data_IF_767933584751
#
_entry.id   IF_767933584751
#
_cell.length_a   1.000
_cell.length_b   1.000
_cell.length_c   1.000
_cell.angle_alpha   90.00
_cell.angle_beta   90.00
_cell.angle_gamma   90.00
#
_symmetry.space_group_name_H-M   'P 1'
#
loop_
_entity.id
_entity.type
_entity.pdbx_description
1 polymer ?
#
# COMPACT_ATOMS: atom_id res chain seq x y z
N UNK A 1 -34.39 -7.65 11.69
CA UNK A 1 -33.67 -6.42 11.74
C UNK A 1 -32.34 -6.27 11.26
N UNK A 2 -32.56 -5.07 10.17
CA UNK A 2 -31.29 -5.02 9.54
C UNK A 2 -30.28 -4.06 9.73
N UNK A 3 -29.24 -4.42 9.56
CA UNK A 3 -27.88 -3.72 10.12
C UNK A 3 -27.81 -2.91 9.08
N UNK A 4 -27.76 -1.56 9.37
CA UNK A 4 -27.27 -0.30 8.40
C UNK A 4 -25.69 -0.46 8.33
N UNK A 5 -25.27 -0.89 6.95
CA UNK A 5 -23.98 -0.64 7.05
C UNK A 5 -23.94 0.81 6.22
N UNK A 6 -23.07 1.65 7.35
CA UNK A 6 -22.84 3.24 7.55
C UNK A 6 -21.38 2.88 6.10
N UNK A 7 -21.78 2.94 4.95
CA UNK A 7 -20.62 3.54 3.76
C UNK A 7 -19.86 4.74 4.63
N UNK A 8 -18.52 4.33 5.04
CA UNK A 8 -17.86 5.93 4.97
C UNK A 8 -17.71 6.25 3.35
N UNK A 9 -18.26 7.62 3.10
CA UNK A 9 -18.27 7.99 1.69
C UNK A 9 -16.64 8.83 1.91
N UNK A 10 -15.41 8.51 0.91
CA UNK A 10 -14.37 9.47 0.88
C UNK A 10 -14.85 10.42 0.52
N UNK A 11 -15.36 11.52 1.18
CA UNK A 11 -15.48 12.87 0.73
C UNK A 11 -13.81 13.26 -0.40
N UNK A 12 -13.63 13.04 -1.49
CA UNK A 12 -12.91 13.76 -2.84
C UNK A 12 -13.31 14.71 -2.61
N UNK A 13 -12.33 16.17 -2.98
CA UNK A 13 -12.88 17.32 -2.91
C UNK A 13 -13.93 17.84 -3.93
N UNK A 14 -14.93 18.79 -3.23
CA UNK A 14 -15.68 18.98 -4.08
C UNK A 14 -15.54 19.50 -5.62
N UNK A 15 -15.58 18.90 -6.89
CA UNK A 15 -15.47 19.40 -8.14
C UNK A 15 -16.03 20.81 -8.70
N UNK A 16 -15.31 21.74 -8.71
CA UNK A 16 -15.80 23.04 -9.26
C UNK A 16 -16.44 22.62 -10.64
N UNK A 17 -17.77 22.79 -11.45
CA UNK A 17 -18.73 22.52 -12.55
C UNK A 17 -17.35 22.84 -13.48
N UNK A 18 -17.12 22.31 -14.25
CA UNK A 18 -16.39 23.08 -14.97
C UNK A 18 -16.73 24.40 -16.24
N UNK A 19 -15.96 24.83 -16.46
CA UNK A 19 -16.08 26.33 -16.64
C UNK A 19 -16.43 25.95 -18.18
N UNK A 20 -17.17 26.62 -19.25
CA UNK A 20 -17.42 26.95 -20.66
C UNK A 20 -15.90 26.34 -21.64
N UNK A 21 -15.64 25.47 -22.03
CA UNK A 21 -14.14 25.38 -22.36
C UNK A 21 -14.03 24.20 -21.95
N UNK A 22 -13.79 23.63 -20.71
CA UNK A 22 -12.83 22.72 -20.13
C UNK A 22 -13.39 21.52 -20.94
N UNK A 23 -12.18 20.19 -21.17
CA UNK A 23 -12.38 18.93 -21.50
C UNK A 23 -12.90 18.54 -20.65
N UNK A 24 -14.26 17.35 -20.88
CA UNK A 24 -15.23 16.71 -20.08
C UNK A 24 -14.40 15.38 -20.64
N UNK A 25 -14.82 14.03 -19.78
CA UNK A 25 -14.53 12.92 -19.87
C UNK A 25 -15.28 12.19 -20.91
N UNK A 26 -16.79 12.75 -21.70
CA UNK A 26 -17.43 12.65 -22.81
C UNK A 26 -16.55 12.84 -23.71
N UNK A 27 -15.86 14.60 -23.66
CA UNK A 27 -14.76 14.53 -24.88
C UNK A 27 -13.74 14.05 -25.19
N UNK A 28 -13.30 13.23 -23.98
CA UNK A 28 -12.30 12.25 -24.68
C UNK A 28 -13.02 10.79 -25.16
N UNK A 29 -14.35 10.52 -25.28
CA UNK A 29 -14.55 9.03 -25.62
C UNK A 29 -14.52 8.28 -24.17
N UNK A 30 -15.12 9.02 -23.81
CA UNK A 30 -15.82 7.91 -22.25
C UNK A 30 -17.29 8.08 -22.61
N UNK A 31 -17.69 6.58 -22.60
CA UNK A 31 -18.97 6.15 -22.44
C UNK A 31 -19.98 7.00 -21.69
N UNK A 32 -21.16 7.56 -22.08
CA UNK A 32 -22.12 8.41 -21.23
C UNK A 32 -22.89 7.76 -19.67
N UNK A 33 -23.03 6.43 -20.33
CA UNK A 33 -23.49 6.13 -18.53
C UNK A 33 -22.13 5.89 -17.22
N UNK A 34 -20.67 5.67 -17.71
CA UNK A 34 -19.65 6.01 -17.27
C UNK A 34 -19.14 7.62 -17.05
N UNK A 35 -19.51 8.24 -18.21
CA UNK A 35 -19.02 9.94 -17.81
C UNK A 35 -20.14 10.54 -17.07
N UNK A 36 -21.74 10.20 -16.74
CA UNK A 36 -22.89 10.47 -15.50
C UNK A 36 -22.19 9.81 -14.17
N UNK A 37 -21.88 8.70 -14.13
CA UNK A 37 -21.33 8.38 -13.19
C UNK A 37 -20.20 9.25 -12.17
N UNK A 38 -19.21 9.03 -12.96
CA UNK A 38 -18.84 10.12 -12.98
C UNK A 38 -18.57 11.33 -12.42
N UNK A 39 -19.36 12.34 -13.29
CA UNK A 39 -19.98 13.55 -12.57
C UNK A 39 -20.71 13.59 -11.68
N UNK A 40 -21.78 12.20 -11.18
CA UNK A 40 -22.27 12.43 -9.69
C UNK A 40 -21.87 12.28 -8.81
N UNK A 41 -20.23 11.54 -9.20
CA UNK A 41 -19.21 11.31 -7.84
C UNK A 41 -18.35 12.70 -7.49
N UNK A 42 -18.56 13.77 -8.42
CA UNK A 42 -17.56 14.92 -8.54
C UNK A 42 -16.34 14.78 -9.21
N UNK A 43 -16.52 13.72 -9.99
CA UNK A 43 -15.36 13.77 -11.04
C UNK A 43 -16.00 14.34 -12.53
N UNK A 44 -15.66 15.49 -12.42
CA UNK A 44 -15.98 16.74 -13.73
C UNK A 44 -15.15 16.68 -14.30
N UNK A 45 -13.89 17.06 -14.32
CA UNK A 45 -12.92 17.30 -15.47
C UNK A 45 -11.84 16.48 -15.02
N UNK A 46 -11.07 15.72 -16.12
CA UNK A 46 -10.09 14.91 -16.29
C UNK A 46 -8.85 15.83 -15.78
N UNK A 47 -8.01 14.27 -15.07
CA UNK A 47 -6.63 15.12 -14.90
C UNK A 47 -5.60 14.93 -15.86
N UNK A 48 -4.62 15.93 -16.43
CA UNK A 48 -3.70 15.98 -17.17
C UNK A 48 -3.22 14.58 -17.96
N UNK A 49 -3.37 13.45 -16.92
CA UNK A 49 -2.64 12.17 -17.72
C UNK A 49 -3.65 11.29 -17.77
N UNK A 50 -5.28 11.65 -17.34
CA UNK A 50 -6.69 11.29 -17.52
C UNK A 50 -6.83 12.17 -19.42
N UNK A 51 -6.77 13.09 -19.54
CA UNK A 51 -6.70 13.75 -20.62
C UNK A 51 -5.88 12.72 -21.78
N UNK A 52 -4.61 13.31 -21.48
CA UNK A 52 -3.70 12.75 -22.10
C UNK A 52 -4.07 10.98 -22.75
N UNK A 53 -3.85 10.24 -21.99
CA UNK A 53 -4.09 9.12 -22.48
C UNK A 53 -5.60 7.95 -22.72
N UNK A 54 -6.59 8.30 -22.41
CA UNK A 54 -7.93 8.29 -22.53
C UNK A 54 -8.10 7.95 -24.05
N UNK A 55 -7.81 9.14 -25.19
CA UNK A 55 -8.28 8.93 -26.44
C UNK A 55 -7.49 7.50 -27.00
N UNK A 56 -5.86 7.09 -26.68
CA UNK A 56 -5.14 6.40 -26.88
C UNK A 56 -5.67 4.75 -26.48
N UNK A 57 -6.02 4.75 -25.22
CA UNK A 57 -6.11 3.50 -24.11
C UNK A 57 -8.04 2.95 -24.93
N UNK A 58 -8.72 3.92 -24.87
CA UNK A 58 -9.97 3.87 -25.51
C UNK A 58 -9.66 3.37 -27.15
N UNK A 59 -9.07 3.48 -27.80
CA UNK A 59 -8.91 3.37 -29.25
C UNK A 59 -7.70 2.14 -29.50
N UNK A 60 -7.47 1.75 -28.28
CA UNK A 60 -6.92 -0.29 -27.86
C UNK A 60 -5.62 0.09 -28.04
N UNK A 61 -5.23 1.06 -27.80
CA UNK A 61 -3.05 0.77 -28.31
C UNK A 61 -3.00 0.37 -26.90
N UNK A 62 -1.64 0.05 -26.92
CA UNK A 62 -0.68 -0.08 -25.63
C UNK A 62 -0.09 1.80 -25.40
N UNK A 63 -0.25 1.35 -23.77
CA UNK A 63 0.21 3.13 -23.34
C UNK A 63 1.54 2.55 -22.48
N UNK A 64 1.93 3.50 -22.70
CA UNK A 64 2.98 4.47 -21.61
C UNK A 64 2.98 5.35 -20.91
N UNK A 65 1.94 5.23 -19.40
CA UNK A 65 1.86 6.30 -19.12
C UNK A 65 2.49 6.51 -17.91
N UNK A 66 3.51 7.86 -17.71
CA UNK A 66 4.05 8.19 -16.88
C UNK A 66 3.76 9.39 -15.86
N UNK A 67 3.40 9.23 -14.93
CA UNK A 67 3.07 10.07 -13.84
C UNK A 67 2.75 10.00 -12.33
N UNK A 68 3.24 10.69 -11.32
CA UNK A 68 3.29 10.62 -9.90
C UNK A 68 2.10 10.04 -9.30
N UNK A 69 2.91 9.35 -8.06
CA UNK A 69 1.44 8.92 -7.56
C UNK A 69 0.50 10.35 -7.03
N UNK A 70 -1.04 10.23 -7.30
CA UNK A 70 -2.16 11.30 -7.45
C UNK A 70 -2.56 11.93 -8.34
N UNK A 71 -2.02 11.38 -9.36
CA UNK A 71 -1.54 12.30 -10.73
C UNK A 71 -3.12 11.88 -11.46
N UNK A 72 -3.58 10.99 -10.87
CA UNK A 72 -4.97 10.52 -11.39
C UNK A 72 -4.98 9.13 -12.12
N UNK A 73 -3.55 8.51 -12.42
CA UNK A 73 -3.84 7.60 -12.94
C UNK A 73 -4.44 6.27 -13.21
N UNK A 74 -4.76 5.89 -11.66
CA UNK A 74 -5.71 4.55 -11.31
C UNK A 74 -6.84 5.07 -12.34
N UNK A 75 -7.86 5.94 -12.49
CA UNK A 75 -9.39 6.05 -13.14
C UNK A 75 -8.47 6.16 -15.06
N UNK A 76 -7.54 6.61 -14.87
CA UNK A 76 -6.38 6.62 -16.40
C UNK A 76 -6.72 5.45 -16.93
N UNK A 77 -6.49 4.44 -15.94
CA UNK A 77 -6.31 3.08 -17.12
C UNK A 77 -7.53 2.21 -16.41
N UNK A 78 -8.64 2.44 -15.43
CA UNK A 78 -9.57 2.23 -14.81
C UNK A 78 -10.83 2.32 -16.12
N UNK A 79 -11.22 3.24 -16.40
CA UNK A 79 -11.72 3.75 -17.76
C UNK A 79 -11.74 3.01 -18.90
N UNK A 80 -10.81 2.59 -19.62
CA UNK A 80 -10.68 2.17 -20.72
C UNK A 80 -10.49 0.95 -20.30
N UNK A 81 -10.40 0.01 -19.57
CA UNK A 81 -10.41 -1.09 -18.83
C UNK A 81 -11.75 -1.75 -19.02
N UNK A 82 -12.79 -1.10 -17.92
CA UNK A 82 -14.24 -0.99 -17.86
C UNK A 82 -15.07 -0.79 -18.92
N UNK A 83 -14.85 0.44 -19.85
CA UNK A 83 -15.76 0.96 -20.85
C UNK A 83 -15.09 -0.61 -22.34
N UNK A 84 -14.02 -0.64 -22.00
CA UNK A 84 -13.64 -1.78 -23.90
C UNK A 84 -14.17 -3.55 -23.30
N UNK A 85 -13.95 -3.46 -21.96
CA UNK A 85 -13.99 -5.29 -21.69
C UNK A 85 -15.84 -5.55 -21.70
N UNK A 86 -16.63 -3.94 -21.18
CA UNK A 86 -17.90 -4.01 -21.47
C UNK A 86 -18.81 -4.73 -22.43
N UNK A 87 -17.62 -4.26 -24.08
CA UNK A 87 -17.78 -4.70 -25.31
C UNK A 87 -17.71 -6.68 -25.75
N UNK A 88 -17.08 -7.04 -24.76
CA UNK A 88 -17.11 -8.48 -24.49
C UNK A 88 -17.81 -9.58 -24.12
N UNK A 89 -17.89 -10.58 -24.37
CA UNK A 89 -18.40 -11.46 -23.25
C UNK A 89 -18.37 -11.80 -22.05
N UNK A 90 -18.82 -11.89 -21.07
CA UNK A 90 -18.71 -12.61 -19.56
C UNK A 90 -17.75 -13.14 -19.19
N UNK A 91 -17.24 -12.79 -18.24
CA UNK A 91 -16.00 -14.13 -17.78
C UNK A 91 -16.43 -15.33 -17.62
N UNK A 92 -15.51 -16.78 -18.30
CA UNK A 92 -16.01 -18.03 -17.58
C UNK A 92 -15.52 -17.99 -16.23
N UNK A 93 -15.64 -19.40 -15.33
CA UNK A 93 -14.99 -19.30 -14.30
C UNK A 93 -13.35 -19.57 -14.53
N UNK A 94 -12.98 -18.93 -13.29
CA UNK A 94 -11.31 -19.14 -13.44
C UNK A 94 -10.52 -18.48 -14.72
N UNK A 95 -11.64 -17.76 -15.65
CA UNK A 95 -11.11 -16.59 -17.18
C UNK A 95 -11.40 -15.62 -17.20
N UNK A 96 -10.65 -14.33 -15.78
CA UNK A 96 -10.78 -13.42 -16.42
C UNK A 96 -10.48 -12.96 -17.62
N UNK A 97 -11.37 -11.59 -18.19
CA UNK A 97 -10.83 -10.88 -19.43
C UNK A 97 -10.04 -9.54 -18.98
N UNK A 98 -10.30 -9.16 -17.98
CA UNK A 98 -9.26 -7.86 -17.47
C UNK A 98 -8.05 -8.71 -16.37
N UNK A 99 -7.19 -7.78 -16.02
CA UNK A 99 -6.08 -8.26 -15.51
C UNK A 99 -5.43 -6.57 -14.96
N UNK A 100 -4.93 -6.34 -13.66
CA UNK A 100 -4.58 -5.31 -13.06
C UNK A 100 -3.21 -6.09 -12.29
N UNK A 101 -1.94 -5.90 -12.52
CA UNK A 101 -0.96 -6.00 -11.35
C UNK A 101 -0.65 -4.86 -10.79
N UNK A 102 -0.56 -4.86 -9.01
CA UNK A 102 -0.32 -3.87 -8.12
C UNK A 102 0.95 -4.31 -7.48
N UNK A 103 1.76 -3.66 -6.66
CA UNK A 103 3.08 -4.11 -5.77
C UNK A 103 2.29 -4.66 -4.73
N UNK A 104 1.66 -4.23 -3.99
CA UNK A 104 0.98 -4.25 -3.13
C UNK A 104 -0.27 -4.33 -2.63
N UNK A 105 -0.92 -4.63 -1.46
CA UNK A 105 -2.72 -5.37 -1.52
C UNK A 105 -3.26 -4.21 -1.24
N UNK A 106 -2.41 -2.73 -0.58
CA UNK A 106 -3.18 -1.76 -0.46
C UNK A 106 -3.43 -0.91 -1.58
N UNK A 107 -2.50 -0.89 -2.43
CA UNK A 107 -2.51 -0.78 -4.14
C UNK A 107 -3.32 -1.25 -4.40
N UNK A 108 -3.88 -2.51 -4.39
CA UNK A 108 -4.82 -3.67 -5.51
C UNK A 108 -6.39 -3.38 -4.88
N UNK A 109 -6.18 -2.85 -3.30
CA UNK A 109 -7.48 -2.54 -2.56
C UNK A 109 -8.19 -1.45 -3.18
N UNK A 110 -7.13 -0.60 -2.97
CA UNK A 110 -7.42 1.52 -3.65
C UNK A 110 -7.71 1.05 -4.96
N UNK A 111 -6.94 0.47 -6.12
CA UNK A 111 -7.41 0.40 -6.95
C UNK A 111 -9.01 -0.61 -7.31
N UNK A 112 -9.54 -1.44 -6.83
CA UNK A 112 -10.16 -2.16 -6.49
C UNK A 112 -11.64 -1.31 -6.49
N UNK A 113 -11.26 -0.60 -5.35
CA UNK A 113 -12.27 0.52 -4.99
C UNK A 113 -12.82 1.62 -5.96
N UNK A 114 -12.01 1.81 -6.75
CA UNK A 114 -11.96 2.82 -8.41
C UNK A 114 -12.53 2.11 -9.02
N UNK A 115 -11.89 0.74 -9.72
CA UNK A 115 -13.01 0.05 -10.21
C UNK A 115 -14.23 -0.71 -10.45
N UNK A 116 -14.36 -1.12 -8.94
CA UNK A 116 -15.76 -1.76 -9.14
C UNK A 116 -17.16 -0.94 -8.88
N UNK A 117 -17.01 0.96 -8.68
CA UNK A 117 -18.69 1.69 -9.38
C UNK A 117 -18.45 1.71 -10.67
N UNK A 118 -17.19 1.91 -11.51
CA UNK A 118 -17.32 1.96 -12.76
C UNK A 118 -18.01 0.74 -13.77
N UNK A 119 -17.55 -0.73 -12.61
CA UNK A 119 -17.71 -1.91 -13.37
C UNK A 119 -19.23 -2.50 -13.12
N UNK A 120 -19.88 -2.08 -12.17
CA UNK A 120 -21.08 -1.92 -11.63
C UNK A 120 -21.93 -1.43 -12.82
N UNK A 121 -21.86 0.00 -13.30
CA UNK A 121 -22.81 0.72 -14.47
C UNK A 121 -22.87 -0.31 -15.37
N UNK A 122 -21.48 -0.96 -15.89
CA UNK A 122 -21.70 -2.25 -16.99
C UNK A 122 -22.22 -3.61 -16.38
N UNK A 123 -22.64 -3.54 -15.53
CA UNK A 123 -22.32 -4.86 -15.09
C UNK A 123 -21.52 -5.89 -14.92
N UNK A 124 -20.31 -5.42 -14.53
CA UNK A 124 -19.14 -6.46 -14.56
C UNK A 124 -18.78 -6.75 -13.08
N UNK A 125 -18.13 -8.31 -12.74
CA UNK A 125 -17.37 -8.63 -11.35
C UNK A 125 -16.18 -8.25 -11.14
N UNK A 126 -15.79 -7.49 -10.19
CA UNK A 126 -14.34 -7.54 -9.81
C UNK A 126 -13.98 -8.16 -8.93
N UNK A 127 -12.97 -8.97 -8.45
CA UNK A 127 -11.95 -9.25 -7.22
C UNK A 127 -10.37 -8.71 -7.07
N UNK A 128 -9.87 -9.15 -5.95
CA UNK A 128 -8.64 -8.39 -5.52
C UNK A 128 -8.45 -9.93 -5.06
N UNK A 129 -6.56 -10.49 -6.00
CA UNK A 129 -6.01 -11.32 -5.63
C UNK A 129 -4.89 -11.23 -4.54
N UNK A 130 -4.46 -11.22 -3.70
CA UNK A 130 -3.96 -11.04 -3.19
C UNK A 130 -2.85 -11.78 -1.88
N UNK A 131 -1.80 -11.90 -1.00
CA UNK A 131 -1.45 -13.10 -0.36
C UNK A 131 -1.53 -12.54 1.15
N UNK A 132 -1.25 -13.36 1.99
CA UNK A 132 -1.25 -13.30 3.67
C UNK A 132 -2.74 -13.12 4.05
N UNK A 133 -3.75 -13.32 3.34
CA UNK A 133 -5.32 -13.46 4.34
C UNK A 133 -5.54 -14.69 3.57
N UNK A 134 -7.01 -15.33 3.79
CA UNK A 134 -6.99 -16.93 2.99
C UNK A 134 -7.40 -16.90 1.72
N UNK A 135 -7.02 -17.64 1.18
CA UNK A 135 -7.15 -17.73 -0.25
C UNK A 135 -8.90 -18.42 -0.29
N UNK A 136 -9.45 -18.94 0.16
CA UNK A 136 -10.66 -19.20 0.03
C UNK A 136 -11.81 -18.19 -0.62
N UNK A 137 -11.63 -17.33 0.11
CA UNK A 137 -12.87 -15.75 -0.72
C UNK A 137 -12.42 -15.73 -2.31
N UNK A 138 -10.83 -15.79 -2.83
CA UNK A 138 -10.63 -15.38 -3.97
C UNK A 138 -10.58 -16.71 -4.80
N UNK A 139 -10.65 -17.48 -4.23
CA UNK A 139 -10.77 -19.26 -4.90
C UNK A 139 -12.57 -19.08 -5.50
N UNK A 140 -13.59 -18.48 -4.09
CA UNK A 140 -14.62 -18.65 -4.34
C UNK A 140 -15.56 -17.57 -5.82
N UNK A 141 -14.73 -16.31 -5.61
CA UNK A 141 -14.33 -15.17 -6.44
C UNK A 141 -14.62 -15.89 -7.91
N UNK A 142 -12.92 -16.85 -8.36
CA UNK A 142 -12.75 -17.07 -9.54
C UNK A 142 -13.37 -18.08 -9.67
N UNK A 143 -14.39 -18.84 -9.37
CA UNK A 143 -14.67 -20.15 -9.28
C UNK A 143 -16.56 -19.85 -9.58
N UNK A 144 -16.56 -18.50 -9.21
CA UNK A 144 -18.32 -17.96 -9.58
C UNK A 144 -18.17 -17.36 -10.99
N UNK A 145 -16.96 -16.66 -11.60
CA UNK A 145 -16.87 -16.33 -12.84
C UNK A 145 -16.24 -14.61 -12.88
N UNK A 146 -15.46 -14.24 -12.59
CA UNK A 146 -15.42 -12.67 -12.52
C UNK A 146 -14.61 -11.94 -13.68
N UNK A 147 -15.03 -10.87 -14.07
CA UNK A 147 -14.08 -10.30 -15.31
C UNK A 147 -13.16 -9.23 -14.98
N UNK A 148 -13.26 -8.79 -13.85
CA UNK A 148 -11.73 -8.51 -13.72
C UNK A 148 -11.16 -8.71 -12.33
N UNK A 149 -9.62 -8.83 -12.38
CA UNK A 149 -9.18 -8.94 -11.53
C UNK A 149 -7.83 -8.06 -10.77
N UNK A 150 -7.87 -7.64 -9.49
CA UNK A 150 -7.14 -7.22 -9.72
C UNK A 150 -6.02 -7.52 -8.10
N UNK A 151 -4.73 -7.89 -8.98
CA UNK A 151 -3.60 -9.00 -7.91
C UNK A 151 -2.31 -8.68 -7.77
N UNK A 152 -1.84 -9.05 -6.56
CA UNK A 152 -0.67 -9.00 -6.35
C UNK A 152 -0.07 -10.21 -7.23
N UNK A 153 1.43 -9.91 -7.79
CA UNK A 153 1.96 -11.04 -8.17
C UNK A 153 2.08 -12.53 -7.98
N UNK A 154 2.28 -12.38 -6.38
CA UNK A 154 2.81 -14.01 -5.74
C UNK A 154 1.48 -14.56 -5.67
N UNK A 155 0.72 -14.05 -5.59
CA UNK A 155 -0.78 -14.57 -5.02
C UNK A 155 -1.26 -15.09 -6.48
N UNK A 156 -1.46 -14.47 -7.38
CA UNK A 156 -1.99 -14.78 -8.35
C UNK A 156 -1.02 -16.09 -8.98
N UNK A 157 -0.17 -16.13 -9.07
CA UNK A 157 1.38 -16.93 -9.56
C UNK A 157 0.92 -18.33 -8.74
N UNK A 158 0.34 -18.45 -7.66
CA UNK A 158 0.13 -19.39 -6.91
C UNK A 158 -0.95 -20.13 -7.14
N UNK A 159 -1.96 -18.99 -7.59
CA UNK A 159 -3.35 -19.66 -7.53
C UNK A 159 -3.71 -20.41 -9.35
N UNK A 160 -2.86 -19.18 -10.43
CA UNK A 160 -2.58 -19.79 -11.30
C UNK A 160 -1.56 -21.51 -11.25
N UNK A 161 -0.54 -21.39 -10.33
CA UNK A 161 -0.25 -22.73 -10.20
C UNK A 161 -0.92 -23.90 -9.71
N UNK A 162 -2.24 -23.72 -9.23
CA UNK A 162 -2.97 -24.62 -8.48
C UNK A 162 -4.02 -25.05 -9.32
N UNK A 163 -4.16 -24.41 -10.58
CA UNK A 163 -5.30 -24.54 -12.24
C UNK A 163 -6.61 -23.82 -11.56
N UNK A 164 -6.69 -22.74 -10.86
CA UNK A 164 -7.75 -22.12 -10.19
C UNK A 164 -8.42 -20.68 -10.89
N UNK A 165 -7.07 -20.34 -12.11
CA UNK A 165 -7.25 -19.55 -12.99
C UNK A 165 -6.17 -19.51 -13.82
N UNK A 166 -7.00 -19.17 -15.21
CA UNK A 166 -6.05 -19.12 -16.56
C UNK A 166 -6.44 -18.00 -17.31
N UNK A 167 -5.06 -17.25 -17.46
CA UNK A 167 -5.33 -16.11 -18.46
C UNK A 167 -4.93 -15.94 -19.56
N UNK A 168 -5.54 -16.77 -20.03
CA UNK A 168 -5.72 -16.98 -21.35
C UNK A 168 -6.44 -16.17 -22.30
N UNK A 169 -7.27 -15.52 -21.51
CA UNK A 169 -8.82 -15.06 -22.21
C UNK A 169 -8.53 -13.77 -21.89
N UNK A 170 -7.37 -13.16 -21.26
CA UNK A 170 -7.14 -11.84 -20.85
C UNK A 170 -6.98 -10.80 -21.67
N UNK A 171 -7.85 -9.70 -22.38
CA UNK A 171 -8.11 -8.94 -23.30
C UNK A 171 -7.37 -7.58 -23.02
N UNK A 172 -7.30 -7.19 -21.82
CA UNK A 172 -6.52 -5.92 -21.12
C UNK A 172 -5.53 -6.46 -19.71
N UNK A 173 -4.67 -6.20 -19.84
CA UNK A 173 -3.66 -5.86 -18.67
C UNK A 173 -3.05 -4.70 -18.85
N UNK A 174 -2.99 -4.39 -17.28
CA UNK A 174 -2.77 -3.02 -16.78
C UNK A 174 -1.38 -3.23 -15.76
N UNK A 175 -0.32 -2.74 -15.63
CA UNK A 175 0.44 -2.94 -14.81
C UNK A 175 1.02 -1.51 -13.92
N UNK A 176 0.26 -1.00 -12.89
CA UNK A 176 0.25 0.15 -11.54
C UNK A 176 1.53 0.00 -11.41
N UNK A 177 2.33 1.22 -11.15
CA UNK A 177 3.55 1.05 -10.05
C UNK A 177 4.51 0.12 -10.53
N UNK A 178 4.87 0.40 -11.86
CA UNK A 178 5.73 -0.95 -12.64
C UNK A 178 6.72 -0.78 -11.79
N UNK A 179 7.73 0.35 -11.44
CA UNK A 179 9.14 0.81 -11.04
C UNK A 179 9.12 -0.10 -9.67
N UNK A 180 8.14 0.34 -8.56
CA UNK A 180 7.58 -0.29 -7.79
C UNK A 180 7.81 -2.05 -7.50
N UNK A 181 7.24 -2.58 -8.66
CA UNK A 181 7.03 -3.74 -8.70
C UNK A 181 8.98 -4.31 -8.92
N UNK A 182 9.15 -3.46 -9.55
CA UNK A 182 10.88 -3.83 -9.95
C UNK A 182 11.75 -3.74 -8.82
N UNK A 183 11.55 -2.44 -7.72
CA UNK A 183 12.17 -2.18 -7.02
C UNK A 183 11.99 -3.46 -5.49
N UNK A 184 10.92 -3.98 -5.57
CA UNK A 184 10.30 -5.66 -4.67
C UNK A 184 10.83 -6.44 -4.91
N UNK A 185 12.12 -6.78 -6.61
CA UNK A 185 12.60 -7.78 -7.35
C UNK A 185 10.79 -8.65 -7.78
N UNK A 186 9.92 -8.06 -8.19
CA UNK A 186 8.63 -8.77 -8.75
C UNK A 186 8.35 -9.27 -10.23
N UNK A 187 9.75 -8.74 -10.64
CA UNK A 187 9.81 -8.49 -12.04
C UNK A 187 9.71 -9.99 -12.41
N UNK A 188 10.85 -11.00 -12.39
CA UNK A 188 10.60 -12.40 -12.69
C UNK A 188 9.30 -12.94 -12.30
N UNK A 189 8.58 -12.64 -11.66
CA UNK A 189 7.12 -12.88 -11.57
C UNK A 189 6.05 -12.24 -12.69
N UNK A 190 6.10 -10.70 -12.51
CA UNK A 190 4.97 -10.18 -13.86
C UNK A 190 5.49 -10.61 -15.07
N UNK A 191 6.98 -11.28 -15.63
CA UNK A 191 7.34 -11.57 -16.69
C UNK A 191 6.13 -12.93 -16.90
N UNK A 192 6.12 -14.00 -16.04
CA UNK A 192 5.69 -15.12 -15.74
C UNK A 192 4.17 -14.60 -16.21
N UNK A 193 3.49 -14.04 -15.54
CA UNK A 193 2.36 -13.09 -15.46
C UNK A 193 2.33 -13.19 -17.07
N UNK A 194 2.66 -11.96 -17.49
CA UNK A 194 2.47 -11.39 -19.10
C UNK A 194 2.66 -12.32 -20.13
N UNK A 195 3.51 -13.91 -19.66
CA UNK A 195 3.45 -14.70 -20.92
C UNK A 195 2.18 -15.25 -20.61
N UNK A 196 1.70 -15.33 -19.90
CA UNK A 196 0.28 -16.48 -19.72
C UNK A 196 -0.80 -15.33 -20.38
N UNK A 197 -0.79 -13.82 -20.33
CA UNK A 197 -1.48 -13.50 -21.39
C UNK A 197 -1.45 -13.64 -22.58
N UNK A 198 -2.93 -13.18 -23.51
CA UNK A 198 -2.42 -13.24 -24.85
C UNK A 198 -1.34 -12.01 -25.34
N UNK A 199 -1.00 -12.82 -26.15
CA UNK A 199 0.07 -11.44 -27.02
C UNK A 199 -0.87 -10.31 -27.72
N UNK A 200 -1.73 -10.61 -27.95
CA UNK A 200 -2.74 -9.32 -28.85
C UNK A 200 -3.40 -8.64 -27.68
N UNK A 201 -3.80 -8.86 -26.98
CA UNK A 201 -4.42 -8.12 -25.68
C UNK A 201 -3.54 -6.68 -25.44
N UNK A 202 -4.41 -5.84 -25.16
CA UNK A 202 -4.15 -4.28 -24.93
C UNK A 202 -2.99 -4.37 -23.55
N UNK A 203 -2.47 -3.64 -23.81
CA UNK A 203 -1.50 -3.34 -22.30
C UNK A 203 -1.03 -2.14 -22.08
N UNK A 204 -1.51 -1.81 -20.76
CA UNK A 204 -1.28 -0.42 -19.94
C UNK A 204 -0.16 -0.79 -19.03
N UNK A 205 0.89 0.03 -19.19
CA UNK A 205 1.76 0.58 -18.02
C UNK A 205 1.71 2.19 -17.45
N UNK A 206 1.92 1.75 -16.18
CA UNK A 206 1.25 3.24 -15.52
C UNK A 206 2.98 2.92 -14.58
N UNK A 207 3.97 4.09 -14.54
CA UNK A 207 4.91 4.08 -13.49
C UNK A 207 5.31 5.92 -13.15
N UNK A 208 5.76 6.11 -12.04
CA UNK A 208 6.29 7.53 -11.57
C UNK A 208 7.45 7.34 -12.46
N UNK A 209 8.33 6.52 -12.31
CA UNK A 209 10.03 6.09 -13.20
C UNK A 209 9.68 5.14 -14.61
N UNK A 210 10.50 5.60 -15.15
CA UNK A 210 10.97 4.28 -16.83
C UNK A 210 12.86 4.53 -15.96
N UNK A 211 12.65 3.26 -15.55
CA UNK A 211 14.00 2.65 -15.09
C UNK A 211 14.59 1.54 -15.62
N UNK A 212 15.69 0.94 -16.23
CA UNK A 212 16.17 -0.39 -16.63
C UNK A 212 15.28 -1.86 -16.75
N UNK A 213 14.73 -1.70 -15.72
CA UNK A 213 14.00 -3.11 -15.22
C UNK A 213 12.27 -2.69 -15.82
N UNK A 214 11.89 -1.54 -15.94
CA UNK A 214 10.83 -1.54 -16.78
C UNK A 214 10.67 -1.03 -17.90
N UNK A 215 11.61 -0.54 -18.46
CA UNK A 215 12.28 -0.32 -19.72
C UNK A 215 12.65 -2.05 -20.52
N UNK A 216 12.37 -3.19 -19.52
CA UNK A 216 12.71 -4.22 -20.30
C UNK A 216 11.30 -4.73 -20.26
N UNK A 217 10.22 -4.67 -19.58
CA UNK A 217 8.88 -5.41 -19.22
C UNK A 217 8.70 -4.42 -20.71
N UNK A 218 8.76 -3.26 -20.85
CA UNK A 218 8.06 -2.27 -21.96
C UNK A 218 8.65 -3.20 -23.54
N UNK A 219 10.13 -3.15 -23.18
CA UNK A 219 9.88 -3.84 -25.03
C UNK A 219 10.29 -5.23 -25.13
N UNK A 220 9.78 -5.83 -24.13
CA UNK A 220 9.18 -7.48 -24.28
C UNK A 220 7.78 -7.98 -24.53
N UNK A 221 7.24 -7.11 -24.10
CA UNK A 221 5.67 -7.33 -23.59
C UNK A 221 4.58 -6.12 -24.52
N UNK A 222 4.79 -4.83 -24.41
CA UNK A 222 4.20 -4.04 -25.39
C UNK A 222 3.99 -3.27 -26.84
N UNK A 223 3.95 -3.27 -27.36
CA UNK A 223 3.44 -3.42 -28.62
C UNK A 223 3.07 -1.72 -29.11
N UNK A 224 4.82 -1.47 -29.82
CA UNK A 224 4.03 -0.05 -30.11
C UNK A 224 3.83 1.20 -29.62
N UNK A 225 4.02 1.41 -27.84
CA UNK A 225 3.25 2.18 -27.08
C UNK A 225 3.70 3.42 -27.04
N UNK A 226 2.21 4.54 -26.69
CA UNK A 226 2.31 5.39 -27.01
C UNK A 226 2.76 6.33 -25.57
N UNK A 227 3.77 6.89 -25.79
CA UNK A 227 4.22 7.41 -24.35
C UNK A 227 3.38 8.59 -23.87
N UNK A 228 3.04 8.63 -22.84
CA UNK A 228 2.42 10.17 -22.44
C UNK A 228 3.05 10.43 -21.28
N UNK A 229 3.74 11.59 -20.97
CA UNK A 229 4.31 12.03 -19.70
C UNK A 229 3.70 13.32 -19.70
N UNK A 230 3.13 13.60 -18.26
CA UNK A 230 3.07 14.58 -17.45
C UNK A 230 3.65 14.78 -16.41
N UNK A 231 4.73 15.50 -16.66
CA UNK A 231 5.38 16.53 -15.80
C UNK A 231 4.78 17.83 -15.48
N UNK A 232 4.06 18.01 -14.93
CA UNK A 232 3.46 19.30 -14.30
C UNK A 232 4.63 20.40 -14.47
N UNK A 233 4.34 21.48 -15.26
CA UNK A 233 5.62 22.68 -15.79
C UNK A 233 5.74 23.06 -14.04
N UNK A 234 4.96 22.83 -12.90
CA UNK A 234 5.62 22.88 -11.80
C UNK A 234 5.61 22.07 -11.03
N UNK A 235 7.02 21.02 -11.03
CA UNK A 235 6.92 20.34 -10.49
C UNK A 235 6.26 20.31 -8.62
N UNK A 236 5.42 19.31 -8.61
CA UNK A 236 5.34 19.09 -7.08
C UNK A 236 6.47 19.65 -6.01
N UNK A 237 7.57 19.03 -6.36
CA UNK A 237 8.98 19.61 -5.95
C UNK A 237 8.83 21.29 -5.48
N UNK A 238 8.49 21.79 -6.18
CA UNK A 238 8.30 22.78 -6.64
C UNK A 238 7.24 23.33 -5.70
N UNK A 239 6.35 23.10 -5.35
CA UNK A 239 5.15 22.79 -4.47
C UNK A 239 5.62 22.54 -2.72
N UNK A 240 6.63 21.71 -2.54
CA UNK A 240 6.75 21.29 -1.38
C UNK A 240 8.17 21.79 -1.16
N UNK A 241 7.94 22.37 0.53
CA UNK A 241 9.24 22.97 1.31
C UNK A 241 10.27 21.73 1.77
N UNK A 242 11.34 21.82 0.64
CA UNK A 242 12.69 20.81 1.29
C UNK A 242 13.25 21.16 2.52
N UNK A 243 13.32 20.96 3.56
CA UNK A 243 14.34 21.21 4.49
C UNK A 243 15.28 20.27 5.14
N UNK A 244 17.10 20.32 4.92
CA UNK A 244 17.68 19.66 5.70
C UNK A 244 18.22 20.03 6.82
N UNK A 245 17.88 18.98 8.05
CA UNK A 245 18.48 19.69 9.70
C UNK A 245 19.36 19.21 9.89
N UNK A 246 20.48 19.52 10.06
CA UNK A 246 21.54 18.50 10.94
C UNK A 246 21.69 18.74 12.53
N UNK A 247 20.87 17.32 12.91
CA UNK A 247 21.23 17.56 14.86
C UNK A 247 22.28 17.45 15.54
N UNK A 248 22.82 17.83 16.35
CA UNK A 248 23.84 17.19 17.21
C UNK A 248 24.05 15.96 17.17
N UNK A 249 22.85 15.13 17.53
CA UNK A 249 23.13 13.54 18.03
C UNK A 249 22.02 12.73 17.92
N UNK A 250 21.56 11.69 18.44
CA UNK A 250 20.48 11.09 19.01
C UNK A 250 19.07 11.51 20.13
N UNK A 251 19.94 11.91 20.88
CA UNK A 251 18.92 12.98 21.88
C UNK A 251 18.18 14.10 21.33
N UNK A 252 18.85 14.90 20.55
CA UNK A 252 18.23 16.34 19.92
C UNK A 252 17.50 15.78 18.74
N UNK A 253 18.01 14.70 18.05
CA UNK A 253 16.96 14.07 16.89
C UNK A 253 16.23 13.85 17.79
N UNK A 254 15.75 12.80 18.98
CA UNK A 254 14.29 12.61 19.33
C UNK A 254 13.62 13.24 19.92
N UNK A 255 14.27 14.46 20.25
CA UNK A 255 13.64 15.64 21.00
C UNK A 255 13.07 16.52 20.02
N UNK A 256 13.51 16.73 18.59
CA UNK A 256 12.47 17.66 16.93
C UNK A 256 11.80 16.21 16.86
N UNK A 257 11.72 15.14 16.59
CA UNK A 257 10.64 14.19 16.41
C UNK A 257 9.65 14.30 16.96
N UNK A 258 9.80 14.25 18.04
CA UNK A 258 8.70 14.49 19.49
C UNK A 258 7.95 15.91 19.14
N UNK A 259 8.67 16.73 19.01
CA UNK A 259 8.26 17.85 18.87
C UNK A 259 7.03 18.39 17.43
N UNK A 260 8.47 17.77 16.33
CA UNK A 260 7.25 17.56 15.15
C UNK A 260 6.16 16.85 14.89
N UNK A 261 6.21 15.64 16.15
CA UNK A 261 4.86 14.63 15.88
C UNK A 261 3.80 15.36 17.08
N UNK A 262 4.04 16.30 17.61
CA UNK A 262 3.09 16.90 18.54
C UNK A 262 2.18 17.76 17.55
N UNK A 263 2.01 18.41 16.81
CA UNK A 263 1.25 19.26 15.70
C UNK A 263 -0.13 18.22 15.23
N UNK A 264 -1.09 19.48 15.58
CA UNK A 264 -2.34 18.61 14.75
C UNK A 264 -2.15 18.14 13.53
N UNK A 265 -1.95 18.84 12.52
CA UNK A 265 -1.84 18.25 10.99
C UNK A 265 -1.44 16.97 10.79
N UNK A 266 -1.67 16.10 9.89
CA UNK A 266 -1.34 14.66 9.38
C UNK A 266 0.24 14.82 9.05
N UNK A 267 0.46 13.66 9.45
CA UNK A 267 2.06 13.46 9.50
C UNK A 267 2.83 12.51 9.24
N UNK A 268 3.45 12.12 8.48
CA UNK A 268 4.48 10.83 8.16
C UNK A 268 5.78 11.00 8.73
N UNK A 269 6.17 10.22 9.37
CA UNK A 269 7.85 9.98 9.89
C UNK A 269 8.39 8.70 9.51
N UNK A 270 9.36 8.49 8.46
CA UNK A 270 10.00 7.67 8.02
C UNK A 270 11.32 7.32 8.74
N UNK A 271 11.12 6.26 8.96
CA UNK A 271 12.83 5.07 9.92
C UNK A 271 12.76 4.20 8.68
N UNK A 272 14.19 4.10 8.28
CA UNK A 272 14.78 2.76 8.02
C UNK A 272 14.25 1.53 8.20
N UNK A 273 14.00 1.36 9.12
CA UNK A 273 13.50 -0.23 9.85
C UNK A 273 12.32 -0.27 10.60
N UNK A 274 11.52 -1.68 10.94
CA UNK A 274 10.53 -2.33 10.83
C UNK A 274 10.61 -1.87 12.59
N UNK A 275 11.96 -2.26 13.37
CA UNK A 275 12.10 -2.22 14.62
C UNK A 275 12.25 -0.69 14.82
N UNK A 276 12.50 0.32 14.19
CA UNK A 276 12.41 1.76 14.73
C UNK A 276 11.08 2.24 14.48
N UNK A 277 10.84 1.71 13.61
CA UNK A 277 9.39 2.13 13.32
C UNK A 277 8.24 2.11 14.81
N UNK A 278 8.34 0.48 14.77
CA UNK A 278 7.77 0.01 16.20
C UNK A 278 8.03 0.84 17.28
N UNK A 279 9.53 0.93 17.58
CA UNK A 279 10.18 1.75 18.89
C UNK A 279 9.85 3.38 18.45
N UNK A 280 9.68 3.75 17.52
CA UNK A 280 9.05 5.21 17.75
C UNK A 280 7.79 5.94 17.76
N UNK A 281 6.86 4.93 17.01
CA UNK A 281 5.42 4.76 17.63
C UNK A 281 4.99 4.81 18.78
N UNK A 282 5.48 3.36 19.72
CA UNK A 282 5.53 3.63 20.94
C UNK A 282 6.14 4.33 22.12
N UNK A 283 7.47 5.02 21.55
CA UNK A 283 7.74 6.37 22.51
C UNK A 283 6.79 7.28 22.30
N UNK A 284 6.15 7.44 21.10
CA UNK A 284 4.86 8.76 20.91
C UNK A 284 3.71 8.57 21.21
N UNK A 285 3.44 7.44 21.72
CA UNK A 285 1.83 6.62 22.39
C UNK A 285 2.79 6.88 23.90
N UNK A 286 3.72 7.01 24.52
CA UNK A 286 3.97 6.83 25.84
C UNK A 286 3.90 8.46 26.08
N UNK A 287 4.36 8.88 25.09
CA UNK A 287 4.77 10.55 25.41
C UNK A 287 3.33 11.56 24.78
N UNK A 288 1.77 10.58 24.80
CA UNK A 288 0.54 11.08 24.68
C UNK A 288 -0.06 11.77 23.54
N UNK A 289 1.35 11.25 22.63
CA UNK A 289 0.72 11.36 20.74
C UNK A 289 0.26 10.43 20.50
N UNK A 290 -1.11 10.20 19.88
CA UNK A 290 -1.19 9.25 19.00
C UNK A 290 -0.73 8.97 18.09
N UNK A 291 0.31 7.93 17.78
CA UNK A 291 0.78 7.22 16.81
C UNK A 291 0.24 5.58 16.14
N UNK A 292 -0.03 5.63 15.09
CA UNK A 292 0.26 4.44 14.34
C UNK A 292 1.59 4.01 13.88
N UNK A 293 1.83 2.86 13.87
CA UNK A 293 3.06 1.70 12.90
C UNK A 293 2.65 1.33 11.91
N UNK A 294 3.92 1.76 10.54
CA UNK A 294 3.35 0.79 9.23
C UNK A 294 4.39 0.22 8.63
N UNK A 295 4.20 -1.01 9.16
CA UNK A 295 5.83 -1.84 8.82
C UNK A 295 5.18 -3.28 8.15
N UNK A 296 6.20 -4.09 7.64
CA UNK A 296 6.61 -5.30 6.91
C UNK A 296 5.53 -6.46 7.54
N UNK A 297 5.76 -6.05 8.42
CA UNK A 297 5.50 -7.36 9.95
C UNK A 297 4.72 -7.57 10.84
N UNK A 298 3.67 -6.48 10.42
CA UNK A 298 2.09 -6.77 10.50
C UNK A 298 1.32 -7.48 10.07
N UNK A 299 0.26 -7.69 10.91
CA UNK A 299 -0.92 -8.31 9.98
C UNK A 299 -1.33 -7.89 9.38
N UNK A 300 -2.30 -8.00 8.06
CA UNK A 300 -3.17 -7.38 7.50
C UNK A 300 -4.40 -6.75 8.03
N UNK A 301 -5.00 -7.27 9.11
CA UNK A 301 -5.98 -6.44 9.90
C UNK A 301 -5.20 -5.21 10.66
N UNK A 302 -3.97 -5.18 11.24
CA UNK A 302 -3.69 -4.30 12.02
C UNK A 302 -3.02 -2.95 10.70
N UNK A 303 -2.48 -3.94 9.73
CA UNK A 303 -2.54 -2.44 8.93
C UNK A 303 -3.37 -1.62 8.47
N UNK A 304 -4.82 -2.34 8.04
CA UNK A 304 -6.28 -1.76 7.74
C UNK A 304 -6.38 -1.21 8.57
N UNK A 305 -6.19 -1.39 10.34
CA UNK A 305 -6.47 -0.54 11.25
C UNK A 305 -6.20 0.69 11.38
N UNK A 306 -4.33 0.57 11.49
CA UNK A 306 -3.62 1.64 11.32
C UNK A 306 -4.03 2.89 10.55
N UNK A 307 -3.75 2.35 9.27
CA UNK A 307 -4.33 2.97 7.86
C UNK A 307 -6.04 4.02 8.14
N UNK A 308 -6.43 2.70 8.67
CA UNK A 308 -8.06 3.52 8.82
C UNK A 308 -8.14 5.04 9.84
N UNK A 309 -7.47 4.49 10.78
CA UNK A 309 -7.28 5.48 11.68
C UNK A 309 -6.43 6.81 11.66
N UNK A 310 -5.21 6.57 10.95
CA UNK A 310 -4.49 7.38 10.11
C UNK A 310 -5.70 8.48 8.68
N UNK A 311 -6.13 7.80 8.12
CA UNK A 311 -7.28 8.62 7.14
C UNK A 311 -8.26 9.04 7.41
N UNK A 312 -8.90 8.38 8.74
CA UNK A 312 -9.91 9.43 8.86
C UNK A 312 -9.61 10.43 9.77
N UNK A 313 -8.49 10.69 10.08
CA UNK A 313 -7.72 11.65 10.89
C UNK A 313 -8.13 11.59 12.87
N UNK A 314 -8.78 10.20 12.99
CA UNK A 314 -8.10 9.79 14.18
C UNK A 314 -6.88 9.45 15.30
N UNK A 315 -6.32 9.74 14.36
CA UNK A 315 -4.83 9.38 14.14
C UNK A 315 -3.47 10.54 13.47
N UNK A 316 -3.00 11.46 14.26
CA UNK A 316 -2.76 12.50 13.06
C UNK A 316 -0.97 12.17 12.65
N UNK A 317 -0.46 10.87 13.44
CA UNK A 317 0.99 10.46 13.29
C UNK A 317 0.89 9.40 12.56
N UNK A 318 1.75 8.94 11.71
CA UNK A 318 1.96 7.90 10.90
C UNK A 318 3.38 7.61 11.20
N UNK A 319 4.47 6.08 11.83
CA UNK A 319 5.45 5.90 12.11
C UNK A 319 5.52 4.77 10.69
N UNK A 320 6.27 4.75 10.01
CA UNK A 320 6.68 3.84 8.25
C UNK A 320 8.30 3.27 7.83
N UNK A 321 7.92 2.43 7.04
CA UNK A 321 8.94 2.33 6.79
C UNK A 321 8.92 2.44 5.26
N UNK A 322 10.13 2.58 4.48
CA UNK A 322 9.62 2.27 2.79
C UNK A 322 8.77 1.82 1.94
N UNK A 323 8.93 0.19 2.37
CA UNK A 323 8.43 -0.92 1.62
C UNK A 323 6.79 -0.96 2.20
N UNK A 324 6.29 -0.60 3.26
CA UNK A 324 4.96 -0.32 4.02
C UNK A 324 4.26 0.70 3.78
N UNK A 325 4.99 1.98 3.22
CA UNK A 325 4.54 3.16 3.13
C UNK A 325 3.83 3.42 1.39
N UNK A 326 5.20 2.45 0.39
CA UNK A 326 4.92 2.57 -0.62
C UNK A 326 3.52 2.24 -1.26
N UNK A 327 2.74 2.70 -2.24
CA UNK A 327 1.17 2.14 -2.72
C UNK A 327 0.20 2.88 -1.91
N UNK A 328 0.56 3.34 -0.76
CA UNK A 328 -0.71 3.87 -0.01
C UNK A 328 -1.21 5.47 -0.42
N UNK A 329 -2.36 5.33 -0.74
CA UNK A 329 -2.90 6.95 -1.05
C UNK A 329 -3.54 7.76 0.50
N UNK A 330 -2.93 8.32 0.45
CA UNK A 330 -3.18 8.80 2.15
C UNK A 330 -3.17 10.65 1.47
N UNK A 331 -4.42 11.23 1.63
CA UNK A 331 -4.77 12.37 1.66
C UNK A 331 -4.41 13.10 2.79
N UNK A 332 -4.16 15.09 2.59
CA UNK A 332 -3.95 15.82 3.73
C UNK A 332 -2.88 15.65 4.74
N UNK A 333 -1.83 14.98 4.50
CA UNK A 333 -0.66 14.48 4.67
C UNK A 333 0.14 16.23 4.41
N UNK A 334 0.13 17.09 5.59
CA UNK A 334 1.16 18.46 6.00
C UNK A 334 2.69 18.16 5.78
N UNK A 335 3.33 16.89 6.39
CA UNK A 335 4.48 17.21 7.09
C UNK A 335 5.22 15.34 6.67
N UNK A 336 6.08 15.05 6.33
CA UNK A 336 6.59 14.30 5.77
C UNK A 336 8.02 14.49 6.47
N UNK A 337 8.48 13.41 7.34
CA UNK A 337 9.57 13.75 8.35
C UNK A 337 10.42 12.40 7.65
N UNK A 338 11.63 12.46 7.08
CA UNK A 338 12.93 11.68 7.22
C UNK A 338 13.60 11.35 8.20
N UNK A 339 13.14 10.40 9.31
CA UNK A 339 13.40 10.50 10.52
C UNK A 339 15.34 9.82 10.41
N UNK A 340 15.08 8.73 9.76
CA UNK A 340 16.53 8.32 8.75
C UNK A 340 16.46 8.77 7.46
N UNK A 341 17.72 9.49 6.82
CA UNK A 341 17.61 9.52 5.68
C UNK A 341 17.32 8.18 4.95
N UNK A 342 16.48 8.46 3.59
CA UNK A 342 16.57 7.35 2.56
C UNK A 342 17.64 6.79 1.78
N UNK A 343 18.24 5.70 1.86
CA UNK A 343 19.35 4.96 1.55
C UNK A 343 19.60 5.61 -0.01
N UNK A 344 18.27 5.45 -1.06
CA UNK A 344 18.45 5.68 -2.74
C UNK A 344 17.22 7.26 -2.66
N UNK A 345 17.97 7.65 -3.70
CA UNK A 345 17.14 9.20 -4.33
C UNK A 345 15.74 8.55 -5.08
N UNK A 346 15.14 7.93 -5.14
CA UNK A 346 13.71 7.10 -5.71
C UNK A 346 13.18 7.30 -4.20
N UNK A 347 13.71 6.89 -3.07
CA UNK A 347 12.39 6.71 -1.91
C UNK A 347 12.72 7.63 -1.14
N UNK A 348 13.71 8.91 -1.97
CA UNK A 348 13.29 10.51 -0.98
C UNK A 348 12.48 10.70 -1.69
N UNK A 349 12.12 10.77 -3.54
CA UNK A 349 11.06 11.46 -3.89
C UNK A 349 9.88 10.49 -3.64
N UNK A 350 10.03 9.04 -3.24
CA UNK A 350 8.18 8.36 -3.15
C UNK A 350 7.77 8.50 -1.42
N UNK A 351 8.89 8.80 -0.85
CA UNK A 351 8.46 9.25 0.88
C UNK A 351 7.76 10.55 0.68
N UNK A 352 8.47 11.71 -0.38
CA UNK A 352 7.87 13.08 0.17
C UNK A 352 7.14 13.30 -0.73
N UNK A 353 6.58 12.57 -1.80
CA UNK A 353 5.50 12.61 -2.42
C UNK A 353 4.27 11.85 -1.74
N UNK A 354 4.75 12.15 -0.50
CA UNK A 354 3.38 11.12 0.41
C UNK A 354 2.48 12.81 1.00
N UNK A 355 3.30 14.23 1.19
CA UNK A 355 2.51 15.31 0.87
C UNK A 355 2.59 15.92 -0.22
N UNK A 356 2.03 17.50 -0.14
CA UNK A 356 1.93 17.88 -1.66
C UNK A 356 1.13 17.61 -2.34
N UNK A 357 -0.43 16.92 -2.58
CA UNK A 357 -1.27 16.41 -3.11
C UNK A 357 -2.20 17.37 -3.46
N UNK A 358 -3.15 17.32 -4.62
CA UNK A 358 -3.86 18.05 -5.18
C UNK A 358 -3.75 19.06 -5.16
N UNK A 359 -2.95 19.85 -5.11
CA UNK A 359 -1.82 21.17 -4.78
C UNK A 359 -2.16 21.98 -3.98
N UNK A 360 -2.13 21.43 -2.52
CA UNK A 360 -2.27 21.49 -1.08
C UNK A 360 -0.31 22.22 -1.54
N UNK A 361 0.05 23.15 -0.10
CA UNK A 361 1.62 22.59 -0.14
C UNK A 361 2.25 21.92 1.05
N UNK A 362 3.26 21.55 0.83
CA UNK A 362 3.33 20.13 1.78
C UNK A 362 5.21 20.35 2.19
N UNK A 363 5.56 20.24 3.45
CA UNK A 363 6.80 19.78 4.06
C UNK A 363 7.22 18.97 3.88
N UNK A 364 8.87 18.84 4.12
CA UNK A 364 9.12 17.93 3.93
C UNK A 364 10.96 18.37 4.72
N UNK A 365 10.95 17.50 6.08
CA UNK A 365 11.95 17.78 6.81
C UNK A 365 12.86 16.47 6.61
N UNK A 366 14.30 16.39 6.05
CA UNK A 366 15.47 15.37 6.48
C UNK A 366 15.76 15.38 7.74
N UNK A 367 16.24 14.62 8.95
CA UNK A 367 17.11 14.68 9.61
C UNK A 367 18.51 13.74 9.54
N UNK A 368 19.19 14.44 10.02
CA UNK A 368 20.78 13.92 9.64
C UNK A 368 22.02 14.16 10.64
N UNK A 369 22.33 13.11 11.14
CA UNK A 369 23.55 13.15 11.88
C UNK A 369 24.30 13.65 11.22
N UNK A 370 26.01 14.13 12.02
CA UNK A 370 27.11 14.57 11.44
C UNK A 370 28.00 13.59 10.52
N UNK A 371 27.78 12.71 10.75
CA UNK A 371 28.50 11.52 9.90
C UNK A 371 27.65 11.43 8.59
N UNK A 372 26.43 11.22 8.55
CA UNK A 372 25.36 11.16 7.60
C UNK A 372 25.38 12.37 6.33
N UNK A 373 26.17 13.63 6.65
CA UNK A 373 25.87 14.79 5.97
C UNK A 373 26.63 14.86 4.27
N UNK A 374 27.84 13.97 4.54
CA UNK A 374 27.86 13.89 3.27
C UNK A 374 27.31 13.02 1.84
N UNK A 375 26.98 11.38 2.56
CA UNK A 375 25.85 10.99 1.90
C UNK A 375 24.78 11.64 1.62
N UNK A 376 23.71 12.57 2.53
CA UNK A 376 22.23 12.97 2.16
C UNK A 376 23.11 14.55 1.04
N UNK A 377 24.15 14.71 1.51
CA UNK A 377 24.79 15.63 0.07
C UNK A 377 24.51 15.04 -1.42
N UNK A 378 25.21 13.49 -1.30
CA UNK A 378 24.94 12.82 -2.59
C UNK A 378 23.37 12.43 -2.67
N UNK A 379 22.89 12.55 -1.65
CA UNK A 379 21.27 11.58 -2.29
C UNK A 379 20.23 13.08 -2.88
N UNK A 380 20.64 14.01 -2.15
CA UNK A 380 20.11 15.22 -2.80
C UNK A 380 20.41 15.35 -4.09
N UNK A 381 21.96 15.83 -4.45
CA UNK A 381 21.81 16.24 -5.87
C UNK A 381 21.55 15.03 -6.85
N UNK A 382 21.65 13.66 -6.83
CA UNK A 382 21.16 12.40 -6.95
C UNK A 382 19.36 12.55 -7.12
N UNK A 383 18.47 13.35 -6.23
CA UNK A 383 17.54 13.30 -6.16
C UNK A 383 16.82 14.81 -6.75
N UNK A 384 17.87 15.40 -7.60
CA UNK A 384 17.72 16.94 -8.23
C UNK A 384 16.86 18.23 -7.36
N UNK A 385 17.04 17.46 -5.70
CA UNK A 385 16.78 18.41 -4.98
C UNK A 385 17.52 19.20 -4.37
N UNK A 386 17.26 20.75 -4.36
CA UNK A 386 18.23 22.17 -3.63
C UNK A 386 17.24 22.41 -2.64
N UNK A 387 18.44 21.90 -1.49
CA UNK A 387 18.25 22.29 0.08
C UNK A 387 19.21 22.31 0.78
N UNK A 388 19.49 23.48 1.59
CA UNK A 388 20.88 23.60 2.58
C UNK A 388 20.74 22.46 3.86
N UNK A 389 21.65 22.17 4.07
CA UNK A 389 22.15 21.65 5.57
C UNK A 389 21.99 22.62 6.70
N UNK A 390 21.07 22.81 7.52
CA UNK A 390 21.09 24.21 7.90
C UNK A 390 21.41 23.17 9.69
N UNK A 391 21.72 23.36 10.45
CA UNK A 391 21.83 23.18 11.92
C UNK A 391 20.95 23.62 12.94
N UNK A 392 20.26 22.89 13.57
CA UNK A 392 18.95 22.95 14.17
C UNK A 392 18.81 22.36 15.47
N UNK A 393 18.19 22.99 16.68
CA UNK A 393 18.34 22.65 18.09
C UNK A 393 16.64 22.11 18.47
N UNK A 394 16.13 21.62 19.23
CA UNK A 394 14.39 21.21 19.64
C UNK A 394 14.05 22.20 19.66
N UNK A 395 14.49 23.72 20.41
CA UNK A 395 13.90 24.37 20.76
C UNK A 395 13.63 26.07 19.63
N UNK A 396 14.48 25.85 18.72
CA UNK A 396 14.46 26.39 17.75
C UNK A 396 13.00 26.96 16.66
N UNK A 397 13.08 28.15 16.54
CA UNK A 397 11.64 28.90 15.62
C UNK A 397 11.32 28.20 14.43
N UNK A 398 12.01 27.47 13.71
CA UNK A 398 11.90 26.84 12.66
C UNK A 398 11.37 25.54 13.01
N UNK A 399 11.32 24.62 14.39
CA UNK A 399 10.67 23.46 14.72
C UNK A 399 9.19 23.59 15.09
N UNK A 400 9.36 24.91 15.50
CA UNK A 400 7.68 25.49 16.38
C UNK A 400 6.65 26.23 15.36
N UNK A 401 7.58 26.68 14.04
CA UNK A 401 6.88 26.92 13.12
C UNK A 401 6.24 26.03 11.96
N UNK A 402 7.41 24.58 12.40
CA UNK A 402 6.41 23.17 11.52
C UNK A 402 5.80 22.61 12.27
N UNK A 403 5.36 22.58 13.38
CA UNK A 403 4.50 21.93 14.49
C UNK A 403 3.39 22.67 14.27
N UNK A 404 3.15 23.99 14.23
CA UNK A 404 1.74 24.99 14.12
C UNK A 404 1.15 24.67 15.58
N UNK A 405 0.03 24.45 15.57
CA UNK A 405 -0.93 24.05 16.61
C UNK A 405 -0.56 22.51 17.48
N UNK A 406 -0.17 22.99 18.86
CA UNK A 406 0.12 21.46 19.55
C UNK A 406 -0.93 20.49 19.96
N UNK A 407 -1.19 19.95 19.37
CA UNK A 407 -2.29 18.44 19.76
C UNK A 407 -2.63 18.34 21.29
N UNK A 408 -3.84 18.09 21.64
CA UNK A 408 -3.80 17.72 22.56
C UNK A 408 -3.19 16.44 22.99
N UNK A 409 -2.62 16.05 24.21
CA UNK A 409 -1.81 15.22 24.77
C UNK A 409 -2.94 14.06 25.36
N UNK A 410 -3.09 12.68 24.80
CA UNK A 410 -3.87 11.90 25.06
C UNK A 410 -3.31 10.77 26.25
N UNK A 411 -4.31 10.49 26.81
CA UNK A 411 -3.85 9.42 28.28
C UNK A 411 -3.99 8.20 27.20
N UNK A 412 -2.96 7.22 28.06
CA UNK A 412 -2.73 5.88 27.34
C UNK A 412 -4.45 4.38 27.47
N UNK A 413 -5.40 4.97 28.40
CA UNK A 413 -6.23 4.69 28.26
C UNK A 413 -7.37 5.00 27.37
N UNK A 414 -6.82 6.22 26.97
CA UNK A 414 -8.18 6.91 25.83
C UNK A 414 -7.32 6.96 24.61
N UNK A 415 -6.26 6.37 23.89
CA UNK A 415 -5.53 5.71 22.71
C UNK A 415 -6.82 5.67 21.60
N UNK A 416 -6.98 6.14 20.45
CA UNK A 416 -7.67 5.36 19.41
C UNK A 416 -7.20 4.01 19.10
N UNK A 417 -8.48 3.59 18.34
CA UNK A 417 -7.81 1.72 17.92
C UNK A 417 -6.72 1.89 16.75
N UNK A 418 -5.88 1.21 17.13
CA UNK A 418 -4.77 0.71 15.98
C UNK A 418 -3.99 1.63 16.23
N UNK A 419 -3.80 2.39 17.40
CA UNK A 419 -2.13 3.22 17.84
C UNK A 419 -1.54 1.99 18.64
N UNK A 420 -0.11 2.53 18.40
CA UNK A 420 0.78 1.43 18.77
C UNK A 420 0.94 0.87 20.37
N UNK A 421 0.55 0.77 21.07
CA UNK A 421 0.37 0.04 22.47
C UNK A 421 0.91 -1.32 22.51
N UNK A 422 1.89 -1.31 23.71
CA UNK A 422 2.31 -2.59 24.10
C UNK A 422 1.55 -3.85 24.31
N UNK A 423 1.36 -5.07 23.51
CA UNK A 423 0.38 -6.01 23.27
C UNK A 423 0.24 -6.59 24.72
N UNK A 424 -1.07 -5.99 25.21
CA UNK A 424 -1.78 -6.73 26.14
C UNK A 424 -3.18 -7.63 25.35
N UNK A 425 -3.05 -8.94 25.72
CA UNK A 425 -3.87 -9.72 24.99
C UNK A 425 -5.37 -9.09 25.63
N UNK A 426 -6.48 -9.20 24.83
CA UNK A 426 -7.64 -8.61 25.50
C UNK A 426 -7.86 -9.53 26.51
N UNK A 427 -8.07 -8.98 28.08
CA UNK A 427 -8.15 -9.97 28.82
C UNK A 427 -9.72 -10.30 29.07
N UNK A 428 -10.12 -10.79 28.73
CA UNK A 428 -11.32 -11.54 28.71
C UNK A 428 -12.67 -10.03 29.19
N UNK A 429 -13.73 -10.00 28.39
CA UNK A 429 -15.00 -9.34 29.09
C UNK A 429 -15.54 -10.38 30.39
N UNK A 430 -15.52 -9.63 31.09
CA UNK A 430 -16.40 -10.30 32.55
C UNK A 430 -16.96 -10.48 31.92
N UNK A 431 -18.03 -11.35 32.01
CA UNK A 431 -18.79 -12.01 32.29
C UNK A 431 -19.84 -11.47 33.50
N UNK A 432 -20.64 -10.39 33.24
CA UNK A 432 -21.45 -10.01 34.86
C UNK A 432 -22.49 -11.43 35.14
N UNK A 433 -21.82 -12.15 35.89
CA UNK A 433 -22.76 -12.88 36.66
C UNK A 433 -23.98 -12.77 36.79
N UNK A 434 -25.29 -13.82 36.70
CA UNK A 434 -26.14 -13.55 36.92
C UNK A 434 -26.64 -14.45 38.40
N UNK A 435 -27.23 -14.06 39.55
CA UNK A 435 -27.18 -14.77 40.63
C UNK A 435 -28.40 -15.67 40.50
N UNK A 436 -27.34 -16.99 40.02
CA UNK A 436 -29.20 -18.18 40.22
C UNK A 436 -29.30 -18.90 41.76
N UNK A 437 -30.07 -18.50 42.53
CA UNK A 437 -30.88 -19.16 43.55
C UNK A 437 -30.12 -20.71 43.79
N UNK A 438 -30.27 -21.03 45.30
CA UNK A 438 -30.32 -22.48 45.44
C UNK A 438 -31.30 -23.46 45.46
N UNK A 439 -30.82 -24.70 45.24
CA UNK A 439 -31.33 -25.93 46.23
C UNK A 439 -30.41 -26.98 45.97
N UNK A 440 -30.19 -27.57 47.62
CA UNK A 440 -29.39 -28.33 47.69
C UNK A 440 -30.29 -29.96 47.42
N UNK A 441 -29.45 -30.78 47.33
CA UNK A 441 -29.55 -31.73 48.20
C UNK A 441 -28.28 -33.03 48.06
N UNK A 442 -28.38 -33.49 49.01
CA UNK A 442 -27.05 -35.10 49.49
C UNK A 442 -26.80 -36.35 48.92
N UNK A 443 -26.25 -36.82 48.75
CA UNK A 443 -25.88 -37.82 48.27
C UNK A 443 -24.44 -38.41 48.32
N UNK A 444 -24.69 -39.19 49.30
CA UNK A 444 -23.32 -40.69 49.69
C UNK A 444 -22.71 -41.44 48.60
N UNK A 445 -21.45 -41.53 48.37
CA UNK A 445 -21.02 -42.86 48.69
C UNK A 445 -19.55 -43.26 47.95
N UNK A 446 -18.87 -43.55 48.84
CA UNK A 446 -18.36 -44.62 48.31
C UNK A 446 -17.07 -45.10 47.36
N UNK A 447 -16.06 -44.90 47.61
CA UNK A 447 -14.95 -46.43 47.36
C UNK A 447 -14.71 -46.98 46.50
N UNK A 448 -13.29 -47.22 46.22
CA UNK A 448 -12.78 -48.54 45.16
C UNK A 448 -11.44 -48.23 44.32
N UNK A 449 -10.33 -48.29 45.27
CA UNK A 449 -9.15 -48.82 45.34
C UNK A 449 -9.02 -49.78 44.34
N UNK A 450 -7.15 -49.96 43.11
CA UNK A 450 -6.94 -50.95 42.78
C UNK A 450 -5.82 -50.45 41.59
N UNK A 451 -4.43 -50.46 42.05
CA UNK A 451 -3.34 -50.94 42.36
C UNK A 451 -2.58 -52.02 41.53
N UNK A 452 -1.38 -51.15 41.30
CA UNK A 452 -0.58 -52.56 40.57
C UNK A 452 -0.28 -52.57 38.83
N UNK A 453 0.62 -52.10 38.01
CA UNK A 453 1.82 -52.46 38.37
C UNK A 453 2.99 -53.04 36.80
N UNK A 454 3.66 -52.85 36.67
CA UNK A 454 4.87 -53.62 36.35
C UNK A 454 5.83 -53.16 35.02
N UNK A 455 6.54 -52.73 35.15
CA UNK A 455 7.83 -53.31 34.63
C UNK A 455 7.93 -54.03 33.00
N UNK A 456 9.01 -53.25 32.93
CA UNK A 456 10.05 -53.98 32.26
C UNK A 456 10.65 -54.10 30.72
N UNK A 457 11.75 -53.82 30.53
CA UNK A 457 12.91 -54.72 29.85
C UNK A 457 13.22 -53.51 28.76
N UNK A 458 14.39 -52.86 28.62
CA UNK A 458 16.05 -53.05 28.36
C UNK A 458 16.01 -54.42 27.06
N UNK A 459 17.14 -53.69 26.59
CA UNK A 459 17.97 -53.96 25.80
C UNK A 459 17.99 -53.59 24.19
N UNK A 460 18.75 -53.34 23.38
CA UNK A 460 20.14 -53.36 23.55
C UNK A 460 21.12 -53.14 21.91
N UNK A 461 22.17 -52.14 22.01
CA UNK A 461 22.94 -52.35 21.53
C UNK A 461 23.59 -53.01 20.01
N UNK A 462 24.34 -52.56 19.13
CA UNK A 462 25.27 -52.28 18.54
C UNK A 462 25.02 -52.07 17.03
N UNK A 463 26.01 -51.38 16.01
CA UNK A 463 27.56 -51.22 15.88
C UNK A 463 27.57 -51.51 14.56
N UNK A 464 28.94 -51.16 14.38
CA UNK A 464 29.66 -50.95 13.21
C UNK A 464 29.54 -50.12 11.59
N UNK A 465 30.06 -49.09 11.69
CA UNK A 465 31.61 -49.35 10.75
C UNK A 465 31.83 -49.62 9.72
N UNK A 466 32.62 -48.19 9.17
CA UNK A 466 33.26 -48.71 7.90
C UNK A 466 33.05 -48.79 6.33
N UNK A 467 33.51 -48.24 5.55
CA UNK A 467 34.20 -47.28 5.66
C UNK A 467 35.20 -47.33 3.55
N UNK A 468 35.56 -46.33 3.10
CA UNK A 468 36.27 -46.17 2.33
C UNK A 468 35.78 -45.29 0.80
N UNK A 469 36.99 -44.64 0.73
CA UNK A 469 38.01 -44.15 -0.18
C UNK A 469 37.75 -44.53 -1.54
N UNK A 470 37.93 -43.49 -2.33
CA UNK A 470 38.44 -43.05 -4.00
C UNK A 470 37.79 -42.33 -4.56
N UNK A 471 38.33 -41.29 -5.04
CA UNK A 471 39.37 -41.13 -5.97
C UNK A 471 39.68 -40.63 -6.77
N UNK A 472 39.90 -39.47 -7.20
CA UNK A 472 40.56 -39.12 -8.66
C UNK A 472 39.87 -38.85 -10.00
N UNK A 473 39.76 -36.99 -10.45
CA UNK A 473 40.20 -36.93 -11.77
C UNK A 473 39.40 -37.57 -13.13
N UNK A 474 39.47 -36.28 -13.74
CA UNK A 474 40.31 -35.82 -14.60
C UNK A 474 39.48 -35.16 -15.79
N UNK A 475 39.51 -33.66 -16.06
CA UNK A 475 39.33 -33.20 -17.47
C UNK A 475 38.34 -33.12 -18.70
N UNK A 476 37.98 -32.41 -19.31
CA UNK A 476 36.76 -32.31 -20.15
C UNK A 476 36.51 -30.87 -20.11
#
# INVERSE_FOLDING_TARGET
MAAHRTSASHRFASGKTPAAGETTFADLGVDSDLAADLDARGFTTPFPIQAATLPDTLAGRDVLGRGRTGSGKTLAFSLPLVQRLAQQDKARPGHPIGLVLAPTRELALQIAEVIEPLARVVDMDVTTIFGGVSAKPQEKALKAGVDVVVACPGRLLDLMGQGLVSLDEVEITVLDEADHMADLGFLPNVRRILRATPQRGQRLLFSATLDNGVDTLVKEFLHNPLQHSVDPSTSPVDAMTHRVWMVADKTAKDGIVRRLASGEGQRILFTRTKHLARRLARKLVQAGIPAVELQGNMSQNARERAMRAFSTGQVHVMVATDIAARGIDVSGVELVVHVDPPAEHKAYLHRSGRTARAGAAGSVITLVLPEQKHDVQVLLKKARIRADIERIRPDDDAVSALVGQVAEAVALEDMPEGVAIKGGSPSGRASTGRPGHGHGEAGRGRSGRGAKGGQGGRGGRSGGARGGRGGNAGQG
#
